data_IF_786619773479
#
_entry.id   IF_786619773479
#
_cell.length_a   1.000
_cell.length_b   1.000
_cell.length_c   1.000
_cell.angle_alpha   90.00
_cell.angle_beta   90.00
_cell.angle_gamma   90.00
#
_symmetry.space_group_name_H-M   'P 1'
#
loop_
_entity.id
_entity.type
_entity.pdbx_description
1 polymer ?
#
# COMPACT_ATOMS: atom_id res chain seq x y z
N UNK A 1 -11.42 33.12 -3.36
CA UNK A 1 -11.84 32.59 -2.28
C UNK A 1 -12.63 31.09 -3.44
N UNK A 2 -12.88 31.36 -4.37
CA UNK A 2 -13.86 29.61 -4.88
C UNK A 2 -12.92 29.35 -5.87
N UNK A 3 -11.42 29.69 -6.21
CA UNK A 3 -11.07 29.27 -7.28
C UNK A 3 -9.90 28.42 -5.99
N UNK A 4 -9.14 28.50 -4.78
CA UNK A 4 -8.72 28.26 -4.07
C UNK A 4 -9.64 26.58 -3.52
N UNK A 5 -10.89 26.82 -3.75
CA UNK A 5 -11.83 25.86 -2.66
C UNK A 5 -11.89 24.75 -3.86
N UNK A 6 -12.13 25.11 -5.12
CA UNK A 6 -12.02 24.33 -6.49
C UNK A 6 -10.85 23.73 -6.68
N UNK A 7 -9.56 24.27 -6.30
CA UNK A 7 -8.07 23.49 -5.83
C UNK A 7 -8.30 22.08 -5.18
N UNK A 8 -8.43 22.40 -4.10
CA UNK A 8 -8.63 22.06 -3.05
C UNK A 8 -9.23 20.55 -2.99
N UNK A 9 -10.38 21.07 -3.57
CA UNK A 9 -11.02 19.29 -4.48
C UNK A 9 -10.80 18.58 -5.14
N UNK A 10 -10.35 19.56 -5.72
CA UNK A 10 -9.76 18.88 -7.23
C UNK A 10 -8.28 17.83 -6.53
N UNK A 11 -7.49 18.64 -5.89
CA UNK A 11 -7.05 17.93 -5.00
C UNK A 11 -6.62 17.18 -3.95
N UNK A 12 -8.16 17.22 -3.03
CA UNK A 12 -8.24 15.80 -2.23
C UNK A 12 -8.87 14.68 -3.20
N UNK A 13 -9.68 14.89 -4.25
CA UNK A 13 -10.12 13.92 -5.14
C UNK A 13 -8.84 13.28 -5.93
N UNK A 14 -8.11 14.07 -6.30
CA UNK A 14 -6.66 12.64 -7.08
C UNK A 14 -5.88 11.99 -5.85
N UNK A 15 -6.16 12.85 -4.47
CA UNK A 15 -5.27 11.74 -3.21
C UNK A 15 -6.09 10.86 -3.15
N UNK A 16 -7.02 10.01 -3.56
CA UNK A 16 -7.62 8.66 -3.84
C UNK A 16 -7.30 7.75 -2.85
N UNK A 17 -7.87 8.73 -1.55
CA UNK A 17 -7.72 8.02 -0.42
C UNK A 17 -8.13 6.97 0.07
N UNK A 18 -9.18 6.22 -0.51
CA UNK A 18 -9.82 4.73 -0.60
C UNK A 18 -8.78 3.52 -0.75
N UNK A 19 -7.05 4.31 -1.06
CA UNK A 19 -6.60 3.24 -1.60
C UNK A 19 -5.57 3.79 -0.18
N UNK A 20 -5.61 5.03 0.69
CA UNK A 20 -4.69 4.61 1.36
C UNK A 20 -4.67 4.05 3.25
N UNK A 21 -5.50 3.35 2.74
CA UNK A 21 -5.73 1.92 3.75
C UNK A 21 -4.77 0.93 3.64
N UNK A 22 -4.03 0.71 1.93
CA UNK A 22 -2.72 0.09 1.73
C UNK A 22 -1.59 0.57 2.47
N UNK A 23 -1.09 1.64 2.86
CA UNK A 23 0.29 2.48 3.08
C UNK A 23 0.03 2.49 4.77
N UNK A 24 -1.61 2.69 5.26
CA UNK A 24 -1.59 3.01 6.59
C UNK A 24 -1.51 2.09 7.29
N UNK A 25 -2.15 0.87 6.99
CA UNK A 25 -1.92 -0.63 7.78
C UNK A 25 -1.01 -1.59 7.55
N UNK A 26 -0.31 -1.18 5.99
CA UNK A 26 0.93 -1.92 6.07
C UNK A 26 2.20 -1.26 7.08
N UNK A 27 2.24 -0.02 7.40
CA UNK A 27 3.24 0.72 8.33
C UNK A 27 2.53 0.40 9.73
N UNK A 28 1.33 -0.04 10.30
CA UNK A 28 0.97 -0.36 10.95
C UNK A 28 1.51 -2.01 11.70
N UNK A 29 1.68 -2.72 10.32
CA UNK A 29 2.78 -3.79 10.90
C UNK A 29 3.57 -3.78 11.58
N UNK A 30 4.23 -2.58 10.94
CA UNK A 30 5.89 -2.07 11.62
C UNK A 30 5.47 -1.50 12.84
N UNK A 31 4.89 -0.80 13.57
CA UNK A 31 3.96 0.22 14.96
C UNK A 31 3.70 -1.42 15.86
N UNK A 32 2.83 -2.37 15.43
CA UNK A 32 3.03 -2.85 15.65
C UNK A 32 3.62 -4.38 16.72
N UNK A 33 4.90 -4.66 15.27
CA UNK A 33 6.12 -5.52 15.58
C UNK A 33 7.00 -4.18 16.91
N UNK A 34 7.15 -2.92 16.66
CA UNK A 34 7.90 -2.64 17.61
C UNK A 34 7.48 -2.73 19.00
N UNK A 35 5.95 -2.15 19.07
CA UNK A 35 5.21 -2.18 20.57
C UNK A 35 5.61 -3.89 20.82
N UNK A 36 5.43 -4.77 20.40
CA UNK A 36 5.54 -6.44 20.98
C UNK A 36 7.26 -6.69 21.39
N UNK A 37 8.30 -5.88 20.41
CA UNK A 37 9.40 -6.60 20.63
C UNK A 37 9.79 -5.51 21.66
N UNK A 38 9.48 -4.29 22.01
CA UNK A 38 10.03 -3.03 23.07
C UNK A 38 10.04 -3.78 24.48
N UNK A 39 9.37 -4.44 25.03
CA UNK A 39 9.36 -4.79 26.19
C UNK A 39 10.42 -6.27 26.46
N UNK A 40 10.83 -6.85 25.50
CA UNK A 40 11.34 -8.13 25.09
C UNK A 40 13.09 -7.50 25.32
N UNK A 41 13.40 -6.37 24.58
CA UNK A 41 14.74 -6.07 24.15
C UNK A 41 15.27 -4.43 25.41
N UNK A 42 13.89 -4.40 26.04
CA UNK A 42 14.04 -2.78 26.52
C UNK A 42 13.35 -2.63 27.83
N UNK A 43 13.64 -3.97 28.57
CA UNK A 43 12.62 -4.24 29.74
C UNK A 43 12.72 -2.75 30.83
N UNK A 44 13.95 -2.43 30.98
CA UNK A 44 14.27 -1.23 32.17
C UNK A 44 14.16 0.26 30.82
N UNK A 45 14.12 0.06 29.94
CA UNK A 45 13.57 1.26 29.40
C UNK A 45 11.86 1.29 28.72
N UNK A 46 10.64 1.88 29.59
CA UNK A 46 9.71 1.68 28.76
C UNK A 46 9.65 2.64 27.72
N UNK A 47 10.16 2.70 26.59
CA UNK A 47 10.01 3.39 25.25
C UNK A 47 8.63 3.05 24.48
N UNK A 48 7.35 2.60 25.10
CA UNK A 48 6.15 2.27 24.72
C UNK A 48 5.59 3.75 23.22
N UNK A 49 5.63 4.24 22.69
CA UNK A 49 5.32 5.00 21.65
C UNK A 49 3.96 5.54 21.87
N UNK A 50 3.98 7.30 22.29
CA UNK A 50 2.22 7.70 23.25
C UNK A 50 1.52 7.57 21.53
N UNK A 51 0.07 7.25 21.96
CA UNK A 51 -1.20 7.57 21.37
C UNK A 51 -0.98 8.33 20.79
N UNK A 52 -0.20 10.22 20.93
CA UNK A 52 -0.12 10.71 20.09
C UNK A 52 0.67 10.09 19.15
N UNK A 53 2.12 10.09 19.30
CA UNK A 53 2.72 9.71 18.23
C UNK A 53 2.73 8.79 17.16
N UNK A 54 1.96 7.32 17.89
CA UNK A 54 0.69 6.62 17.30
C UNK A 54 -0.16 7.08 15.88
N UNK A 55 -1.19 8.34 16.72
CA UNK A 55 -1.74 9.16 15.70
C UNK A 55 -1.10 9.75 14.50
N UNK A 56 -0.09 10.52 14.80
CA UNK A 56 0.94 10.89 14.05
C UNK A 56 1.33 10.44 12.73
N UNK A 57 1.77 9.01 13.02
CA UNK A 57 2.84 7.72 12.17
C UNK A 57 1.32 7.58 11.59
N UNK A 58 0.55 7.24 11.85
CA UNK A 58 -1.04 6.80 10.83
C UNK A 58 -1.20 7.76 10.23
N UNK A 59 -1.39 9.04 10.94
CA UNK A 59 -1.83 9.89 9.52
C UNK A 59 -0.70 10.70 8.53
N UNK A 60 0.31 10.39 8.77
CA UNK A 60 1.45 10.04 7.97
C UNK A 60 1.62 9.21 6.84
N UNK A 61 1.32 7.97 7.23
CA UNK A 61 0.93 6.53 6.54
C UNK A 61 0.19 7.03 5.49
N UNK A 62 -1.38 7.16 6.10
CA UNK A 62 -2.17 7.73 4.94
C UNK A 62 -2.11 8.84 4.07
N UNK A 63 -1.41 9.79 4.43
CA UNK A 63 -0.88 10.97 4.01
C UNK A 63 -0.18 10.56 2.43
N UNK A 64 1.06 10.08 3.28
CA UNK A 64 1.69 9.46 2.13
C UNK A 64 1.59 8.72 0.69
N UNK A 65 0.04 7.71 0.89
CA UNK A 65 -0.48 7.33 -0.07
C UNK A 65 -0.90 8.88 -1.45
N UNK A 66 -1.75 9.68 -0.88
CA UNK A 66 -2.12 10.35 -1.40
C UNK A 66 -1.48 11.56 -2.04
N UNK A 67 -0.10 11.63 -1.62
CA UNK A 67 1.02 12.29 -2.18
C UNK A 67 1.44 11.74 -3.14
N UNK A 68 1.76 10.63 -2.79
CA UNK A 68 1.94 9.58 -3.91
C UNK A 68 1.11 9.22 -5.34
N UNK A 69 0.41 9.75 -4.89
CA UNK A 69 -0.62 9.88 -6.20
C UNK A 69 -0.68 10.95 -7.25
N UNK A 70 -0.12 12.31 -6.08
CA UNK A 70 -0.23 13.53 -7.17
C UNK A 70 1.36 13.30 -8.03
N UNK A 71 1.88 12.84 -6.98
CA UNK A 71 3.26 12.82 -8.18
C UNK A 71 3.14 11.65 -9.40
N UNK A 72 2.28 10.56 -9.37
CA UNK A 72 1.85 9.52 -10.17
C UNK A 72 1.09 9.82 -11.19
N UNK A 73 0.28 10.44 -10.73
CA UNK A 73 -0.77 10.96 -11.91
C UNK A 73 -0.41 12.26 -13.03
N UNK A 74 1.00 13.14 -12.20
CA UNK A 74 1.98 13.90 -12.77
C UNK A 74 2.52 13.18 -13.91
N UNK A 75 3.14 11.95 -13.49
CA UNK A 75 4.23 11.33 -14.26
C UNK A 75 3.42 10.33 -15.39
N UNK A 76 2.23 9.85 -14.83
CA UNK A 76 1.54 9.11 -16.00
C UNK A 76 0.25 9.88 -16.54
N UNK A 77 0.63 11.41 -16.88
CA UNK A 77 -0.51 11.82 -17.68
C UNK A 77 -0.98 10.91 -19.28
N UNK A 78 0.35 10.82 -19.55
CA UNK A 78 -0.09 10.53 -21.03
C UNK A 78 -0.91 8.78 -20.96
N UNK A 79 -0.64 8.03 -20.18
CA UNK A 79 -1.61 7.16 -19.86
C UNK A 79 -2.91 7.11 -19.16
N UNK A 80 -2.95 8.26 -18.54
CA UNK A 80 -4.19 8.31 -18.10
C UNK A 80 -5.15 9.26 -19.04
N UNK A 81 -5.07 9.97 -20.23
CA UNK A 81 -5.94 10.43 -20.87
C UNK A 81 -6.41 9.34 -21.49
N UNK A 82 -5.90 7.74 -21.83
CA UNK A 82 -6.25 6.71 -22.36
C UNK A 82 -7.51 6.01 -20.75
N UNK A 83 -6.80 5.54 -19.88
CA UNK A 83 -7.28 5.04 -18.75
C UNK A 83 -7.70 5.52 -17.93
N UNK A 84 -7.79 7.14 -17.95
CA UNK A 84 -8.57 7.64 -16.73
C UNK A 84 -8.74 9.20 -17.21
N UNK A 85 -9.26 9.48 -18.37
CA UNK A 85 -9.91 10.37 -18.77
C UNK A 85 -10.57 11.64 -18.05
N UNK A 86 -11.39 11.25 -16.78
CA UNK A 86 -11.94 11.77 -15.95
C UNK A 86 -10.74 12.80 -14.73
N UNK A 87 -9.61 11.92 -14.38
CA UNK A 87 -8.99 12.41 -13.79
C UNK A 87 -8.32 14.05 -13.44
N UNK A 88 -8.64 14.12 -12.24
CA UNK A 88 -8.45 16.20 -12.28
C UNK A 88 -7.35 16.89 -12.78
N UNK A 89 -5.97 16.29 -13.52
CA UNK A 89 -4.88 16.66 -13.97
C UNK A 89 -4.93 16.56 -15.81
N UNK A 90 -5.94 15.45 -15.95
CA UNK A 90 -6.33 15.04 -17.33
C UNK A 90 -6.99 16.29 -18.04
N UNK A 91 -8.34 16.07 -17.00
CA UNK A 91 -9.44 17.35 -17.22
C UNK A 91 -8.79 19.40 -17.30
N UNK A 92 -8.04 19.07 -16.48
CA UNK A 92 -7.30 20.37 -15.80
C UNK A 92 -7.78 21.60 -15.26
N UNK A 93 -9.04 20.50 -14.13
CA UNK A 93 -8.98 21.18 -13.01
C UNK A 93 -8.43 21.25 -11.98
N UNK A 94 -7.27 20.45 -11.79
CA UNK A 94 -6.27 20.71 -11.04
C UNK A 94 -5.05 20.84 -12.03
N UNK A 95 -4.40 21.92 -11.54
CA UNK A 95 -3.73 22.14 -12.03
C UNK A 95 -1.94 21.67 -11.40
N UNK A 96 -1.32 20.62 -12.74
CA UNK A 96 -0.12 19.89 -12.18
C UNK A 96 1.02 20.22 -11.24
N UNK A 97 1.07 21.53 -12.11
CA UNK A 97 2.66 22.39 -11.33
C UNK A 97 2.26 22.63 -9.70
N UNK A 98 0.99 23.50 -9.69
CA UNK A 98 0.86 23.70 -8.24
C UNK A 98 0.14 22.88 -7.42
N UNK A 99 -0.67 21.57 -7.47
CA UNK A 99 -0.55 20.33 -6.75
C UNK A 99 0.77 19.56 -6.41
N UNK A 100 1.85 19.95 -7.45
CA UNK A 100 3.41 19.00 -7.00
C UNK A 100 3.73 19.89 -6.17
N UNK A 101 3.81 21.29 -6.40
CA UNK A 101 4.56 22.54 -5.25
C UNK A 101 3.74 22.08 -4.33
N UNK A 102 2.59 22.35 -3.78
CA UNK A 102 1.56 21.44 -2.56
C UNK A 102 2.09 20.83 -2.10
N UNK A 103 2.32 19.09 -2.63
CA UNK A 103 2.71 18.10 -2.82
C UNK A 103 4.24 18.54 -2.03
N UNK A 104 4.98 19.65 -2.55
CA UNK A 104 6.57 19.27 -1.84
C UNK A 104 6.46 19.93 -0.60
N UNK A 105 5.83 20.77 -0.60
CA UNK A 105 5.51 21.31 0.58
C UNK A 105 5.05 20.34 1.99
N UNK A 106 3.85 19.80 1.82
CA UNK A 106 3.67 19.02 2.77
C UNK A 106 4.93 17.80 3.16
N UNK A 107 5.48 17.72 2.05
CA UNK A 107 6.12 16.66 1.97
C UNK A 107 7.27 17.20 2.96
N UNK A 108 7.97 17.98 2.66
CA UNK A 108 9.03 18.68 3.38
C UNK A 108 8.77 18.78 4.93
N UNK A 109 6.90 19.35 5.37
CA UNK A 109 6.47 19.41 6.85
C UNK A 109 6.74 18.16 6.95
N UNK A 110 6.58 16.92 6.61
CA UNK A 110 6.34 15.73 7.40
C UNK A 110 7.85 15.30 7.09
N UNK A 111 9.34 15.61 6.54
CA UNK A 111 10.31 14.97 7.02
C UNK A 111 10.76 15.96 7.87
N UNK A 112 10.46 17.59 8.20
CA UNK A 112 10.73 18.00 9.21
C UNK A 112 10.30 17.71 10.68
N UNK A 113 8.68 17.07 10.56
CA UNK A 113 8.16 16.58 11.99
C UNK A 113 8.64 15.21 12.15
N UNK A 114 9.10 13.92 11.35
CA UNK A 114 9.83 13.18 11.22
C UNK A 114 11.16 13.52 11.97
N UNK A 115 11.74 14.14 11.61
CA UNK A 115 13.08 14.52 12.26
C UNK A 115 13.22 15.19 13.83
N UNK A 116 12.48 16.05 13.83
CA UNK A 116 11.94 16.72 15.15
C UNK A 116 11.19 16.05 16.51
N UNK A 117 10.09 15.39 16.23
CA UNK A 117 9.18 14.86 16.77
C UNK A 117 9.28 13.47 17.08
N UNK A 118 9.09 12.52 15.57
CA UNK A 118 9.41 11.52 15.76
C UNK A 118 10.57 10.38 16.39
N UNK A 119 11.11 10.09 15.35
CA UNK A 119 12.95 9.30 15.11
C UNK A 119 13.32 9.72 14.05
N UNK A 120 14.49 10.50 13.80
CA UNK A 120 15.31 10.89 13.39
C UNK A 120 15.95 9.81 11.71
N UNK A 121 15.94 8.28 12.74
CA UNK A 121 16.26 7.45 11.31
C UNK A 121 15.00 6.60 10.98
N UNK A 122 14.16 7.02 11.18
CA UNK A 122 12.58 6.88 10.22
C UNK A 122 12.68 7.91 8.93
N UNK A 123 13.80 8.89 8.87
CA UNK A 123 13.86 9.48 7.10
C UNK A 123 14.33 8.78 6.58
N UNK A 124 14.98 7.67 6.71
CA UNK A 124 15.87 6.93 5.76
C UNK A 124 14.71 5.99 4.80
N UNK A 125 13.55 5.04 5.61
CA UNK A 125 12.69 4.58 4.97
C UNK A 125 11.38 5.52 4.09
N UNK A 126 11.60 6.90 5.14
CA UNK A 126 10.34 7.98 4.50
C UNK A 126 11.15 8.08 3.01
N UNK A 127 12.18 8.58 3.26
CA UNK A 127 12.81 9.02 1.97
C UNK A 127 13.61 8.05 0.56
N UNK A 128 13.45 6.83 1.06
CA UNK A 128 13.23 5.51 0.20
C UNK A 128 12.20 5.32 -0.35
N UNK A 129 11.33 5.37 0.23
CA UNK A 129 9.54 5.39 -0.14
C UNK A 129 9.20 6.39 -1.26
N UNK A 130 9.77 7.74 -1.05
CA UNK A 130 9.48 8.88 -2.41
C UNK A 130 10.51 8.34 -3.20
N UNK A 131 11.70 8.04 -3.23
CA UNK A 131 12.55 7.63 -4.48
C UNK A 131 11.84 6.40 -5.05
N UNK A 132 11.22 5.38 -4.12
CA UNK A 132 10.87 4.21 -5.20
C UNK A 132 9.80 4.60 -5.85
N UNK A 133 8.28 4.90 -5.10
CA UNK A 133 7.31 5.78 -5.19
C UNK A 133 7.89 6.32 -7.00
N UNK A 134 8.69 7.50 -7.29
CA UNK A 134 9.53 8.24 -8.36
C UNK A 134 10.41 7.29 -9.49
N UNK A 135 10.58 6.03 -8.91
CA UNK A 135 10.98 5.39 -9.79
C UNK A 135 9.71 3.92 -10.17
N UNK A 136 8.97 4.07 -9.69
CA UNK A 136 7.83 3.08 -10.13
C UNK A 136 7.21 3.25 -11.63
N UNK A 137 7.09 4.84 -11.51
CA UNK A 137 6.35 4.80 -13.04
C UNK A 137 7.46 4.67 -14.30
N UNK A 138 8.32 4.44 -13.98
CA UNK A 138 10.27 4.16 -15.35
C UNK A 138 9.44 2.52 -15.43
N UNK A 139 9.92 2.08 -13.81
CA UNK A 139 10.06 1.13 -13.77
C UNK A 139 8.96 -0.15 -14.18
N UNK A 140 7.63 0.23 -14.62
CA UNK A 140 6.45 -0.32 -15.00
C UNK A 140 6.95 -0.66 -16.27
N UNK A 141 7.75 -0.15 -17.37
CA UNK A 141 8.12 -0.12 -18.85
C UNK A 141 8.91 -1.77 -18.96
N UNK A 142 9.13 -2.19 -17.93
CA UNK A 142 10.17 -3.27 -17.57
C UNK A 142 9.70 -4.64 -17.19
N UNK A 143 8.08 -4.74 -17.07
CA UNK A 143 7.69 -6.18 -16.92
C UNK A 143 7.61 -5.80 -15.38
N UNK A 144 8.15 -6.92 -14.34
CA UNK A 144 7.83 -7.31 -13.36
C UNK A 144 8.43 -6.30 -12.17
N UNK A 145 9.39 -5.25 -12.87
CA UNK A 145 10.14 -4.48 -12.04
C UNK A 145 9.58 -3.60 -11.85
N UNK A 146 7.97 -3.10 -12.11
CA UNK A 146 6.60 -2.05 -11.99
C UNK A 146 6.69 -2.59 -10.35
N UNK A 147 6.09 -4.24 -10.10
CA UNK A 147 5.50 -4.77 -9.51
C UNK A 147 6.71 -4.59 -8.05
N UNK A 148 7.80 -5.10 -8.52
CA UNK A 148 8.96 -4.97 -7.35
C UNK A 148 9.27 -3.80 -6.47
N UNK A 149 9.29 -2.93 -7.51
CA UNK A 149 9.54 -1.51 -6.63
C UNK A 149 8.11 -1.15 -6.06
N UNK A 150 6.78 -1.06 -6.68
CA UNK A 150 5.79 -1.13 -5.86
C UNK A 150 5.72 -1.58 -4.53
N UNK A 151 5.84 -2.81 -4.23
CA UNK A 151 5.81 -3.66 -3.44
C UNK A 151 7.28 -3.19 -2.33
N UNK A 152 8.00 -2.88 -2.92
CA UNK A 152 9.39 -1.84 -1.95
C UNK A 152 8.76 -0.75 -1.76
N UNK A 153 7.88 0.26 -2.29
CA UNK A 153 7.63 1.07 -1.76
C UNK A 153 6.91 0.82 -0.83
N UNK A 154 5.33 0.46 -0.55
CA UNK A 154 4.83 0.28 0.38
C UNK A 154 5.50 -0.68 1.39
N UNK A 155 6.56 -1.40 1.48
CA UNK A 155 7.35 -1.86 2.49
C UNK A 155 8.19 -0.53 3.50
N UNK A 156 8.66 0.08 2.59
CA UNK A 156 9.31 1.35 3.39
C UNK A 156 8.18 1.98 4.37
N UNK A 157 6.91 1.61 4.19
CA UNK A 157 5.69 2.30 4.75
C UNK A 157 6.02 1.35 6.37
N UNK A 158 6.14 0.24 6.27
CA UNK A 158 6.19 -0.50 7.17
C UNK A 158 7.54 -0.55 7.97
N UNK A 159 8.38 -0.64 7.55
CA UNK A 159 9.90 0.14 8.28
C UNK A 159 9.86 1.82 8.81
N UNK A 160 9.05 2.54 7.92
CA UNK A 160 9.01 3.95 8.90
C UNK A 160 7.77 3.64 10.38
N UNK A 161 6.85 3.10 9.99
CA UNK A 161 5.99 2.03 10.86
C UNK A 161 6.75 2.33 12.66
N UNK A 162 7.96 0.84 11.79
CA UNK A 162 8.54 0.46 12.99
C UNK A 162 9.60 1.63 13.67
N UNK A 163 10.28 2.21 12.89
CA UNK A 163 11.30 3.31 13.41
C UNK A 163 11.07 4.71 13.66
N UNK A 164 9.59 4.86 13.16
CA UNK A 164 9.58 6.06 13.65
C UNK A 164 8.74 5.86 15.78
N UNK A 165 8.32 4.89 16.13
CA UNK A 165 7.56 4.88 17.26
C UNK A 165 8.77 4.98 18.09
N UNK A 166 10.30 5.02 17.92
CA UNK A 166 11.35 5.30 19.58
C UNK A 166 12.85 4.73 18.58
N UNK A 167 13.59 4.75 19.64
CA UNK A 167 14.59 4.08 19.43
C UNK A 167 14.48 2.25 18.58
N UNK A 168 15.69 2.37 17.96
CA UNK A 168 15.70 0.95 17.16
C UNK A 168 16.14 -0.04 18.38
N UNK A 169 14.85 -1.11 17.90
CA UNK A 169 15.56 -2.04 18.92
C UNK A 169 16.51 -3.34 18.15
N UNK A 170 17.29 -4.02 19.15
CA UNK A 170 18.90 -4.42 18.43
C UNK A 170 18.25 -5.81 19.14
N UNK A 171 19.24 -6.69 17.67
CA UNK A 171 19.40 -5.98 16.37
C UNK A 171 18.56 -5.45 15.16
N UNK A 172 18.79 -4.76 14.39
CA UNK A 172 17.89 -3.95 13.51
C UNK A 172 16.95 -5.21 12.37
N UNK A 173 17.93 -6.04 11.96
CA UNK A 173 17.46 -7.03 10.98
C UNK A 173 17.47 -8.51 11.64
N UNK A 174 16.47 -9.13 12.19
CA UNK A 174 16.22 -10.22 12.51
C UNK A 174 15.47 -11.18 11.35
N UNK A 175 15.89 -12.84 11.48
CA UNK A 175 14.98 -13.21 10.89
C UNK A 175 13.43 -12.86 10.48
N UNK A 176 12.79 -12.81 11.62
CA UNK A 176 11.50 -12.50 11.75
C UNK A 176 10.99 -11.33 11.15
N UNK A 177 11.91 -10.03 11.43
CA UNK A 177 11.43 -8.81 10.62
C UNK A 177 11.70 -9.31 9.18
N UNK A 178 12.64 -9.37 8.57
CA UNK A 178 12.83 -9.58 7.46
C UNK A 178 11.92 -10.47 6.48
N UNK A 179 11.19 -11.35 6.81
CA UNK A 179 10.18 -12.48 6.75
C UNK A 179 8.90 -11.33 6.67
N UNK A 180 8.68 -10.72 8.13
CA UNK A 180 7.38 -10.04 7.58
C UNK A 180 7.40 -9.03 6.48
N UNK A 181 8.56 -8.16 6.38
CA UNK A 181 8.87 -7.11 5.55
C UNK A 181 8.81 -8.06 3.89
N UNK A 182 9.28 -9.32 3.95
CA UNK A 182 8.86 -9.96 2.66
C UNK A 182 7.83 -10.31 2.40
N UNK A 183 6.93 -10.49 3.05
CA UNK A 183 5.01 -10.76 3.13
C UNK A 183 4.77 -9.39 2.77
N UNK A 184 5.06 -8.57 3.74
CA UNK A 184 4.47 -7.48 2.89
C UNK A 184 4.72 -6.66 1.80
N UNK A 185 6.19 -7.19 1.30
CA UNK A 185 6.58 -6.66 0.00
C UNK A 185 5.50 -7.89 -1.11
N UNK A 186 5.29 -8.76 -1.03
CA UNK A 186 5.09 -10.32 -1.71
C UNK A 186 3.25 -9.72 -2.14
N UNK A 187 2.50 -9.44 -1.06
CA UNK A 187 1.11 -9.17 -1.18
C UNK A 187 1.14 -7.60 -2.10
N UNK A 188 1.67 -6.42 -1.80
CA UNK A 188 1.87 -5.61 -2.58
C UNK A 188 2.29 -5.41 -3.71
N UNK A 189 3.18 -6.76 -4.00
CA UNK A 189 3.60 -6.84 -5.33
C UNK A 189 2.88 -7.62 -6.39
N UNK A 190 1.78 -8.41 -5.88
CA UNK A 190 0.47 -9.26 -6.36
C UNK A 190 -0.73 -8.31 -6.29
N UNK A 191 -0.75 -7.63 -5.51
CA UNK A 191 -1.92 -6.60 -5.84
C UNK A 191 -1.93 -5.70 -6.50
N UNK A 192 -0.39 -4.63 -7.19
CA UNK A 192 0.07 -4.08 -8.14
C UNK A 192 -0.52 -5.33 -9.45
N UNK A 193 0.31 -6.46 -9.10
CA UNK A 193 -0.08 -7.25 -10.78
C UNK A 193 -1.75 -7.20 -11.12
N UNK A 194 -2.39 -7.82 -10.23
CA UNK A 194 -3.94 -7.32 -10.54
C UNK A 194 -4.35 -5.73 -10.85
N UNK A 195 -3.67 -5.05 -10.67
CA UNK A 195 -4.10 -3.38 -11.09
C UNK A 195 -3.74 -3.17 -12.53
N UNK A 196 -2.93 -4.08 -13.05
CA UNK A 196 -2.31 -3.60 -14.29
C UNK A 196 -3.36 -4.30 -16.05
N UNK A 197 -4.19 -4.82 -15.13
CA UNK A 197 -5.31 -5.65 -15.51
C UNK A 197 -6.57 -4.30 -16.35
N UNK A 198 -6.27 -3.58 -15.52
CA UNK A 198 -7.52 -2.25 -15.95
C UNK A 198 -6.52 -1.45 -16.45
N UNK A 199 -5.24 -0.89 -16.88
CA UNK A 199 -4.53 -0.27 -16.96
C UNK A 199 -3.84 -0.48 -18.71
N UNK A 200 -4.26 -1.63 -19.01
CA UNK A 200 -4.11 -2.59 -20.03
C UNK A 200 -3.56 -1.99 -21.25
N UNK A 201 -4.76 -1.37 -21.98
CA UNK A 201 -5.09 -0.76 -22.94
C UNK A 201 -4.42 0.90 -22.89
N UNK A 202 -4.20 1.33 -22.32
CA UNK A 202 -3.39 2.85 -22.03
C UNK A 202 -1.85 1.98 -21.73
N UNK A 203 -1.58 1.22 -20.78
CA UNK A 203 0.05 1.17 -20.75
C UNK A 203 0.50 0.55 -22.22
N UNK A 204 -0.17 -0.26 -22.86
CA UNK A 204 0.02 -0.66 -24.05
C UNK A 204 0.37 0.56 -25.24
N UNK A 205 -0.58 1.25 -25.22
CA UNK A 205 -0.91 2.12 -26.34
C UNK A 205 0.24 3.40 -25.87
N UNK A 206 0.95 3.55 -24.89
CA UNK A 206 1.93 4.45 -23.96
C UNK A 206 3.16 3.77 -24.62
N UNK A 207 3.00 2.98 -24.57
CA UNK A 207 4.46 1.61 -25.30
C UNK A 207 5.11 1.64 -24.05
N UNK A 208 4.44 0.79 -22.26
CA UNK A 208 5.18 0.85 -21.49
C UNK A 208 4.40 -0.70 -21.57
N UNK A 209 5.63 -1.82 -21.00
CA UNK A 209 5.85 -3.05 -20.80
C UNK A 209 5.48 -4.08 -19.44
N UNK A 210 4.02 -3.09 -19.03
CA UNK A 210 4.07 -4.05 -17.82
C UNK A 210 3.84 -5.67 -17.72
N UNK A 211 3.39 -6.30 -17.23
CA UNK A 211 3.85 -7.70 -17.22
C UNK A 211 2.65 -8.27 -17.91
N UNK A 212 1.33 -7.58 -17.28
CA UNK A 212 0.10 -7.99 -18.45
C UNK A 212 0.33 -7.60 -19.66
N UNK A 213 0.83 -6.48 -20.09
CA UNK A 213 1.06 -5.73 -21.59
C UNK A 213 2.12 -7.08 -22.36
N UNK A 214 3.07 -7.39 -21.59
CA UNK A 214 4.65 -8.41 -22.43
C UNK A 214 3.70 -9.49 -22.48
N UNK A 215 3.02 -10.29 -21.95
CA UNK A 215 2.52 -11.97 -21.97
C UNK A 215 1.24 -11.84 -22.84
N UNK A 216 0.74 -10.35 -22.50
CA UNK A 216 -1.18 -10.30 -23.15
C UNK A 216 -1.84 -11.14 -22.26
N UNK A 217 -3.09 -10.76 -21.83
CA UNK A 217 -4.43 -10.83 -20.77
C UNK A 217 -4.45 -12.32 -21.10
N UNK A 218 -4.55 -13.17 -21.81
CA UNK A 218 -4.69 -14.43 -21.07
C UNK A 218 -3.53 -15.75 -20.84
N UNK A 219 -2.43 -15.07 -20.91
CA UNK A 219 -1.50 -15.91 -20.55
C UNK A 219 -1.80 -14.70 -18.81
N UNK A 220 -1.73 -13.87 -18.70
CA UNK A 220 -1.24 -13.17 -17.39
C UNK A 220 -2.70 -13.51 -16.56
N UNK A 221 -4.33 -13.83 -17.11
CA UNK A 221 -5.02 -14.11 -16.27
C UNK A 221 -4.59 -15.67 -15.18
N UNK A 222 -4.61 -16.71 -16.05
CA UNK A 222 -3.77 -17.96 -15.78
C UNK A 222 -2.91 -17.77 -14.52
N UNK A 223 -1.59 -16.82 -14.97
CA UNK A 223 -0.66 -17.13 -14.04
C UNK A 223 -1.18 -16.17 -12.89
N UNK A 224 -2.25 -15.06 -12.89
CA UNK A 224 -3.34 -14.68 -11.82
C UNK A 224 -3.72 -15.59 -10.62
N UNK A 225 -4.65 -16.39 -11.05
CA UNK A 225 -4.77 -17.54 -10.65
C UNK A 225 -3.47 -18.49 -9.40
N UNK A 226 -2.35 -18.74 -10.16
CA UNK A 226 -1.66 -19.22 -9.14
C UNK A 226 -0.93 -18.91 -8.73
N UNK A 227 -0.22 -17.48 -8.91
CA UNK A 227 0.29 -16.37 -8.41
C UNK A 227 -0.73 -16.06 -6.71
N UNK A 228 -2.08 -16.10 -6.93
CA UNK A 228 -3.03 -15.79 -5.91
C UNK A 228 -2.70 -16.80 -4.53
N UNK A 229 -1.73 -17.91 -4.73
CA UNK A 229 -1.43 -19.21 -4.19
C UNK A 229 0.38 -18.69 -3.45
N UNK A 230 0.65 -17.58 -3.92
CA UNK A 230 2.06 -17.32 -3.51
C UNK A 230 2.40 -17.20 -1.97
N UNK A 231 1.36 -15.55 -1.41
CA UNK A 231 1.82 -15.02 -0.20
C UNK A 231 1.38 -15.99 0.91
N UNK A 232 0.45 -17.07 0.37
CA UNK A 232 0.04 -18.46 1.27
C UNK A 232 1.21 -19.38 1.44
N UNK A 233 1.59 -20.01 0.39
CA UNK A 233 2.79 -20.60 0.26
C UNK A 233 4.19 -20.47 1.12
N UNK A 234 3.98 -18.72 0.81
CA UNK A 234 5.17 -18.03 1.05
C UNK A 234 4.90 -18.06 2.60
N UNK A 235 4.69 -17.82 3.38
CA UNK A 235 3.88 -17.55 4.56
C UNK A 235 4.05 -18.76 5.62
N UNK A 236 3.46 -20.09 4.74
CA UNK A 236 3.49 -21.10 5.44
C UNK A 236 5.16 -21.92 5.32
N UNK A 237 6.03 -21.52 4.40
CA UNK A 237 7.34 -22.15 4.32
C UNK A 237 7.91 -21.08 5.18
N UNK A 238 7.92 -19.77 5.42
CA UNK A 238 8.63 -19.18 6.13
C UNK A 238 8.25 -19.31 7.88
N UNK A 239 7.29 -19.77 8.20
CA UNK A 239 6.53 -20.07 9.51
C UNK A 239 7.50 -21.48 9.81
N UNK A 240 7.29 -22.73 8.82
CA UNK A 240 7.68 -23.95 9.05
C UNK A 240 9.48 -23.98 9.10
N UNK A 241 10.07 -22.35 8.64
CA UNK A 241 11.29 -22.81 9.02
C UNK A 241 11.96 -22.29 10.07
N UNK A 242 11.11 -21.61 10.93
CA UNK A 242 11.01 -21.24 12.24
C UNK A 242 11.61 -19.86 12.50
N UNK A 243 11.67 -19.12 11.53
CA UNK A 243 12.07 -17.68 11.12
C UNK A 243 10.78 -17.03 11.76
N UNK A 244 9.76 -17.22 11.42
CA UNK A 244 8.35 -16.66 12.78
C UNK A 244 8.36 -17.46 14.24
N UNK A 245 8.47 -17.09 15.35
CA UNK A 245 8.60 -17.79 16.34
C UNK A 245 7.38 -17.48 17.81
N UNK A 246 7.07 -16.39 17.02
CA UNK A 246 5.45 -16.23 17.80
C UNK A 246 4.15 -16.85 17.59
N UNK A 247 4.08 -17.51 18.75
CA UNK A 247 2.49 -18.08 18.47
C UNK A 247 1.39 -17.45 17.72
N UNK A 248 1.09 -17.99 16.52
CA UNK A 248 -0.03 -17.47 15.39
C UNK A 248 -1.40 -17.56 16.41
N UNK A 249 -2.04 -16.05 16.54
CA UNK A 249 -3.19 -16.16 17.20
C UNK A 249 -4.32 -17.27 16.81
N UNK A 250 -5.60 -16.98 17.03
CA UNK A 250 -7.16 -17.49 16.33
C UNK A 250 -7.39 -16.06 15.62
N UNK A 251 -6.98 -15.17 15.68
CA UNK A 251 -7.48 -13.74 14.86
C UNK A 251 -6.54 -13.32 13.34
N UNK A 252 -5.05 -14.00 13.83
CA UNK A 252 -4.21 -14.84 12.68
C UNK A 252 -4.96 -15.19 11.72
N UNK A 253 -5.26 -16.56 12.18
CA UNK A 253 -5.76 -17.80 11.38
C UNK A 253 -6.79 -17.08 10.34
N UNK A 254 -7.88 -16.25 11.19
CA UNK A 254 -9.28 -15.98 10.70
C UNK A 254 -8.97 -14.92 9.59
N UNK A 255 -7.93 -14.25 9.49
CA UNK A 255 -7.50 -12.91 8.81
C UNK A 255 -7.04 -14.04 7.78
N UNK A 256 -5.90 -14.34 7.84
CA UNK A 256 -4.89 -15.41 6.99
C UNK A 256 -5.96 -16.36 6.37
N UNK A 257 -6.79 -16.90 6.39
CA UNK A 257 -7.58 -17.50 5.51
C UNK A 257 -8.79 -16.85 4.80
N UNK A 258 -9.26 -15.56 5.51
CA UNK A 258 -9.94 -14.77 4.80
C UNK A 258 -9.11 -13.87 3.52
N UNK A 259 -7.53 -13.85 3.87
CA UNK A 259 -7.16 -13.52 2.86
C UNK A 259 -7.07 -13.89 1.86
N UNK A 260 -6.61 -15.45 1.95
CA UNK A 260 -6.06 -16.64 0.94
C UNK A 260 -7.19 -16.39 -0.08
N UNK A 261 -9.21 -16.48 0.41
CA UNK A 261 -10.47 -16.27 0.01
C UNK A 261 -10.34 -15.39 -0.60
N UNK A 262 -10.58 -13.68 -0.25
CA UNK A 262 -10.21 -12.69 -0.98
C UNK A 262 -9.32 -12.96 -2.09
N UNK A 263 -8.39 -13.53 -1.87
CA UNK A 263 -7.16 -13.20 -3.15
C UNK A 263 -7.53 -14.25 -4.22
N UNK A 264 -7.87 -15.55 -3.90
CA UNK A 264 -8.43 -16.30 -5.03
C UNK A 264 -9.38 -16.02 -5.60
N UNK A 265 -10.91 -14.98 -4.76
CA UNK A 265 -12.12 -13.98 -5.15
C UNK A 265 -11.65 -13.24 -5.95
N UNK A 266 -10.32 -12.58 -5.89
CA UNK A 266 -10.18 -11.31 -7.03
C UNK A 266 -9.17 -11.97 -8.43
N UNK A 267 -8.52 -13.03 -8.28
CA UNK A 267 -7.96 -13.94 -9.16
C UNK A 267 -9.24 -14.85 -10.02
N UNK A 268 -10.07 -14.91 -9.52
CA UNK A 268 -11.69 -15.54 -10.51
C UNK A 268 -12.20 -14.65 -11.18
N UNK A 269 -12.40 -13.15 -10.11
CA UNK A 269 -12.76 -11.94 -11.00
C UNK A 269 -12.01 -11.39 -12.11
N UNK A 270 -10.83 -11.54 -11.81
CA UNK A 270 -10.03 -10.73 -13.21
C UNK A 270 -9.56 -12.03 -14.11
N UNK A 271 -10.02 -13.32 -13.68
CA UNK A 271 -9.66 -14.28 -14.71
C UNK A 271 -11.19 -14.48 -15.87
N UNK A 272 -12.10 -14.04 -14.90
CA UNK A 272 -13.71 -13.66 -15.96
C UNK A 272 -13.37 -12.82 -16.53
N UNK A 273 -13.26 -11.74 -16.04
CA UNK A 273 -13.76 -9.86 -16.32
C UNK A 273 -12.52 -9.28 -16.30
N UNK A 274 -10.97 -10.03 -17.21
CA UNK A 274 -9.99 -8.53 -17.59
C UNK A 274 -9.44 -7.40 -17.11
N UNK A 275 -10.63 -6.87 -18.03
CA UNK A 275 -10.18 -6.01 -18.75
C UNK A 275 -11.54 -4.69 -19.10
N UNK A 276 -13.07 -5.13 -18.50
CA UNK A 276 -14.36 -4.52 -18.59
C UNK A 276 -14.12 -3.67 -17.45
N UNK A 277 -15.72 -2.51 -17.49
CA UNK A 277 -15.81 -1.75 -16.48
C UNK A 277 -16.51 -2.49 -15.39
N UNK A 278 -16.80 -3.76 -15.65
CA UNK A 278 -16.36 -4.28 -13.86
C UNK A 278 -15.31 -4.57 -12.95
N UNK A 279 -14.03 -3.89 -13.65
CA UNK A 279 -13.02 -3.91 -12.97
C UNK A 279 -12.73 -3.02 -11.34
N UNK A 280 -13.73 -2.51 -11.64
CA UNK A 280 -13.91 -1.44 -10.52
C UNK A 280 -14.41 -2.65 -9.23
N UNK A 281 -15.10 -3.37 -9.16
CA UNK A 281 -15.05 -4.24 -8.24
C UNK A 281 -14.27 -5.44 -7.55
N UNK A 282 -13.76 -5.56 -9.07
CA UNK A 282 -12.43 -6.38 -8.82
C UNK A 282 -11.26 -6.20 -7.74
N UNK A 283 -10.70 -4.62 -8.32
CA UNK A 283 -9.98 -3.63 -7.49
C UNK A 283 -9.95 -3.70 -6.07
N UNK A 284 -11.60 -3.41 -5.69
CA UNK A 284 -12.07 -3.26 -4.50
C UNK A 284 -11.90 -4.37 -3.47
N UNK A 285 -12.00 -5.48 -4.23
CA UNK A 285 -11.35 -6.96 -3.93
C UNK A 285 -10.37 -7.13 -3.68
N UNK A 286 -9.52 -6.92 -4.26
CA UNK A 286 -8.08 -6.78 -4.57
C UNK A 286 -7.31 -6.08 -3.41
N UNK A 287 -8.03 -5.08 -3.26
CA UNK A 287 -7.85 -3.88 -2.34
C UNK A 287 -8.19 -4.35 -0.75
N UNK A 288 -9.01 -5.08 -0.70
CA UNK A 288 -9.88 -6.04 0.46
C UNK A 288 -8.64 -6.68 0.81
N UNK A 289 -8.16 -7.78 -0.09
CA UNK A 289 -7.10 -8.96 0.08
C UNK A 289 -5.86 -8.11 0.79
N UNK A 290 -5.16 -7.62 0.28
CA UNK A 290 -4.09 -6.95 0.71
C UNK A 290 -4.62 -5.99 2.30
N UNK A 291 -5.52 -5.74 2.34
CA UNK A 291 -5.79 -4.93 4.09
C UNK A 291 -5.71 -5.90 4.96
N UNK A 292 -6.41 -6.90 3.83
CA UNK A 292 -6.66 -8.29 4.96
C UNK A 292 -5.55 -8.70 5.53
N UNK A 293 -4.63 -9.21 4.24
CA UNK A 293 -2.96 -9.53 4.52
C UNK A 293 -2.36 -8.47 5.69
N UNK A 294 -2.09 -7.83 5.52
CA UNK A 294 -1.86 -6.90 6.56
C UNK A 294 -2.24 -6.96 7.88
N UNK A 295 -3.68 -6.54 7.91
CA UNK A 295 -4.07 -6.88 9.25
C UNK A 295 -4.02 -8.65 10.06
N UNK A 296 -3.57 -9.52 9.21
CA UNK A 296 -3.51 -10.55 9.57
C UNK A 296 -2.18 -10.44 10.35
N UNK A 297 -1.07 -9.91 9.65
CA UNK A 297 0.33 -9.77 10.35
C UNK A 297 0.20 -9.18 11.41
N UNK A 298 -0.54 -7.88 11.43
CA UNK A 298 -0.93 -6.84 12.58
C UNK A 298 -1.36 -8.08 13.95
N UNK A 299 -2.32 -8.90 13.59
CA UNK A 299 -2.97 -10.36 14.60
C UNK A 299 -1.83 -11.31 15.18
N UNK A 300 -0.45 -10.94 14.03
CA UNK A 300 0.57 -11.87 15.24
C UNK A 300 1.05 -11.25 16.25
N UNK A 301 0.96 -9.84 16.38
CA UNK A 301 1.48 -9.48 17.69
C UNK A 301 0.60 -8.45 18.31
N UNK A 302 -0.94 -7.85 17.67
CA UNK A 302 -2.18 -7.64 18.27
C UNK A 302 -3.13 -7.41 17.68
N UNK A 303 -3.81 -8.68 18.73
CA UNK A 303 -5.38 -8.90 17.81
C UNK A 303 -6.60 -7.91 18.17
N UNK A 304 -6.39 -7.21 19.41
CA UNK A 304 -7.48 -6.09 19.38
C UNK A 304 -7.18 -5.01 18.20
N UNK A 305 -6.10 -4.95 17.85
CA UNK A 305 -5.85 -3.69 16.90
C UNK A 305 -6.06 -4.61 15.53
N UNK A 306 -5.53 -5.63 15.32
CA UNK A 306 -5.82 -6.69 13.80
C UNK A 306 -7.54 -6.29 13.67
N UNK A 307 -8.34 -6.46 14.52
CA UNK A 307 -9.66 -6.77 14.34
C UNK A 307 -10.19 -5.62 14.18
N UNK A 308 -9.58 -4.47 14.58
CA UNK A 308 -9.95 -3.16 14.69
C UNK A 308 -9.89 -2.62 13.06
N UNK A 309 -8.65 -2.72 12.79
CA UNK A 309 -8.27 -2.08 11.22
C UNK A 309 -8.61 -2.80 10.65
N UNK A 310 -8.74 -4.39 10.54
CA UNK A 310 -9.29 -4.94 9.46
C UNK A 310 -11.02 -4.43 9.13
N UNK A 311 -11.56 -4.29 10.39
CA UNK A 311 -13.19 -3.82 10.18
C UNK A 311 -12.93 -2.47 9.59
N UNK A 312 -12.54 -1.56 10.05
CA UNK A 312 -12.50 0.38 9.81
C UNK A 312 -12.11 -0.17 8.09
N UNK A 313 -10.96 -0.78 7.76
CA UNK A 313 -10.65 -0.82 6.81
C UNK A 313 -11.48 -1.49 5.44
N UNK A 314 -12.00 -2.79 5.81
CA UNK A 314 -12.65 -3.30 5.02
C UNK A 314 -14.01 -2.22 4.52
N UNK A 315 -14.55 -2.13 5.59
CA UNK A 315 -16.14 -1.40 5.52
C UNK A 315 -15.53 -0.22 4.61
N UNK A 316 -14.42 1.07 5.23
CA UNK A 316 -14.14 2.22 4.42
C UNK A 316 -13.80 1.66 2.96
N UNK A 317 -13.31 1.02 3.06
CA UNK A 317 -12.26 0.71 1.37
C UNK A 317 -13.88 0.48 0.69
N UNK A 318 -14.71 -0.38 1.10
CA UNK A 318 -16.12 -0.44 0.40
C UNK A 318 -16.44 0.59 -0.06
N UNK A 319 -17.16 1.01 0.74
CA UNK A 319 -17.28 2.04 0.88
C UNK A 319 -16.78 3.85 0.16
N UNK A 320 -15.38 4.08 -0.28
CA UNK A 320 -15.20 4.96 -0.77
C UNK A 320 -14.94 4.46 -2.01
N UNK A 321 -14.78 3.11 -2.71
CA UNK A 321 -14.81 3.00 -3.98
C UNK A 321 -16.61 3.08 -4.23
N UNK A 322 -17.45 2.74 -4.00
CA UNK A 322 -18.63 2.94 -4.34
C UNK A 322 -19.14 4.50 -4.31
N UNK A 323 -18.43 5.32 -3.66
CA UNK A 323 -18.46 6.54 -3.34
C UNK A 323 -17.93 7.58 -5.00
N UNK A 324 -16.41 6.74 -5.07
CA UNK A 324 -15.90 7.23 -6.21
C UNK A 324 -16.53 6.90 -7.64
N UNK A 325 -17.02 5.36 -7.65
CA UNK A 325 -17.57 5.15 -8.85
C UNK A 325 -18.82 5.99 -8.89
N UNK A 326 -20.06 6.35 -8.20
CA UNK A 326 -20.56 7.27 -8.26
C UNK A 326 -20.42 8.78 -8.82
N UNK A 327 -19.40 9.43 -8.12
CA UNK A 327 -19.06 10.46 -8.53
C UNK A 327 -18.60 10.43 -10.19
N UNK A 328 -18.24 9.53 -10.77
CA UNK A 328 -17.45 9.19 -12.00
C UNK A 328 -18.21 8.96 -13.31
N UNK A 329 -19.26 8.55 -12.80
CA UNK A 329 -20.81 8.50 -13.53
C UNK A 329 -21.66 10.22 -13.73
#
# INVERSE_FOLDING_TARGET
>A
MKKYIEFTKAYVKSMRFYYAFITGIAGWVGVSFYEYVTPIFYSDIQVIPSTEKKMIILFFLFLAWGINQIFNDYMGLPEDRINAPNRPMVTGELNAKAALAVSTVILTGVCFITYYYLEPIALIPLLAGILLNLAYEPAKAYGIWGNVVYGLSITSCTVFGFLACGPAAQPLFTKERISILFMVWLLNALMTYFSYFKDYEGDKIAGKRTIVVKYGIEKSKVFGVISAFFPSISFIAIYMSGCITVPLSTTFWILGVLTVFLQMWTACLYYVNPADKKTAYSLATNTRACVCGHAAFIGIYNDQLATLLFLVAYIFVGFLFDLHKNSNE
#
